data_IF_439497468042
#
_entry.id   IF_439497468042
#
_cell.length_a   1.000
_cell.length_b   1.000
_cell.length_c   1.000
_cell.angle_alpha   90.00
_cell.angle_beta   90.00
_cell.angle_gamma   90.00
#
_symmetry.space_group_name_H-M   'P 1'
#
loop_
_entity.id
_entity.type
_entity.pdbx_description
1 polymer ?
#
# COMPACT_ATOMS: atom_id res chain seq x y z
N UNK A 1 -6.65 -21.96 -10.76
CA UNK A 1 -5.70 -22.51 -9.86
C UNK A 1 -4.58 -22.20 -9.22
N UNK A 2 -4.11 -22.34 -8.31
CA UNK A 2 -3.21 -21.64 -7.69
C UNK A 2 -2.18 -22.72 -6.82
N UNK A 3 -0.83 -22.41 -7.28
CA UNK A 3 -0.57 -23.65 -6.83
C UNK A 3 1.17 -23.30 -6.50
N UNK A 4 1.66 -23.25 -4.92
CA UNK A 4 2.66 -22.96 -4.62
C UNK A 4 3.84 -24.03 -4.84
N UNK A 5 4.82 -22.75 -5.69
CA UNK A 5 6.17 -23.64 -6.41
C UNK A 5 7.35 -23.86 -5.15
N UNK A 6 7.45 -22.63 -4.50
CA UNK A 6 8.51 -22.58 -3.19
C UNK A 6 7.76 -21.59 -2.20
N UNK A 7 8.16 -21.96 -1.11
CA UNK A 7 8.24 -21.34 -0.30
C UNK A 7 9.31 -21.34 0.82
N UNK A 8 10.05 -20.13 1.12
CA UNK A 8 11.79 -19.87 2.01
C UNK A 8 11.25 -19.07 3.29
N UNK A 9 12.20 -18.82 3.63
CA UNK A 9 12.53 -18.00 4.80
C UNK A 9 13.67 -17.03 4.43
N UNK A 10 14.07 -15.92 4.06
CA UNK A 10 14.65 -14.92 3.59
C UNK A 10 15.74 -14.21 4.84
N UNK A 11 16.37 -14.64 5.51
CA UNK A 11 17.19 -14.10 6.82
C UNK A 11 18.41 -12.95 6.26
N UNK A 12 18.59 -11.98 6.91
CA UNK A 12 19.65 -11.14 6.72
C UNK A 12 20.72 -11.81 6.54
N UNK A 13 21.69 -10.95 6.88
CA UNK A 13 23.14 -11.18 7.53
C UNK A 13 23.07 -10.93 8.91
N UNK A 14 23.66 -10.78 9.93
CA UNK A 14 23.54 -11.07 11.52
C UNK A 14 23.75 -9.85 11.55
N UNK A 15 22.61 -8.71 12.24
CA UNK A 15 22.85 -7.81 12.58
C UNK A 15 23.43 -7.60 13.94
N UNK A 16 24.74 -6.55 14.28
CA UNK A 16 24.98 -6.63 15.62
C UNK A 16 24.72 -5.71 16.39
N UNK A 17 23.11 -5.11 16.18
CA UNK A 17 22.40 -4.48 16.92
C UNK A 17 20.90 -5.21 17.32
N UNK A 18 20.86 -5.61 18.46
CA UNK A 18 19.70 -6.62 19.00
C UNK A 18 18.96 -5.40 19.29
N UNK A 19 18.24 -4.69 19.47
CA UNK A 19 17.08 -4.22 19.94
C UNK A 19 16.94 -2.76 18.65
N UNK A 20 15.82 -2.61 18.53
CA UNK A 20 15.22 -1.07 17.45
C UNK A 20 13.89 -0.64 18.85
N UNK A 21 14.05 0.52 18.62
CA UNK A 21 13.17 0.92 19.88
C UNK A 21 12.04 1.34 18.89
N UNK A 22 10.97 1.60 18.73
CA UNK A 22 9.70 2.40 17.89
C UNK A 22 9.83 3.96 18.58
N UNK A 23 9.64 4.85 17.65
CA UNK A 23 9.05 5.99 17.96
C UNK A 23 7.97 6.09 18.71
N UNK A 24 7.21 6.83 19.59
CA UNK A 24 5.41 6.85 19.25
C UNK A 24 4.64 7.29 18.31
N UNK A 25 5.27 7.64 17.09
CA UNK A 25 4.64 7.55 15.78
C UNK A 25 4.56 6.17 15.12
N UNK A 26 5.65 5.30 15.17
CA UNK A 26 5.38 4.05 14.51
C UNK A 26 4.64 3.07 16.01
N UNK A 27 4.33 3.21 17.41
CA UNK A 27 3.24 3.24 17.88
C UNK A 27 2.10 3.12 17.90
N UNK A 28 1.63 4.27 17.08
CA UNK A 28 0.46 4.87 17.02
C UNK A 28 -0.15 4.38 15.63
N UNK A 29 0.43 4.10 14.34
CA UNK A 29 0.57 3.35 13.53
C UNK A 29 0.05 1.84 13.87
N UNK A 30 -1.14 1.33 14.15
CA UNK A 30 -1.91 0.43 14.00
C UNK A 30 -1.27 -0.60 13.48
N UNK A 31 -1.23 -1.89 13.34
CA UNK A 31 -0.59 -3.19 12.81
C UNK A 31 -1.36 -3.42 11.38
N UNK A 32 -1.13 -2.39 10.99
CA UNK A 32 -2.06 -2.66 9.67
C UNK A 32 -0.96 -3.41 8.60
N UNK A 33 -0.85 -3.97 8.18
CA UNK A 33 -0.32 -4.97 6.75
C UNK A 33 -0.32 -3.93 5.37
N UNK A 34 0.19 -3.50 4.41
CA UNK A 34 0.30 -2.71 3.49
C UNK A 34 0.61 -3.89 2.30
N UNK A 35 -0.90 -3.85 1.66
CA UNK A 35 0.15 -5.20 0.95
C UNK A 35 -0.36 -4.14 -0.31
N UNK A 36 1.34 -4.08 -1.31
CA UNK A 36 1.38 -3.53 -2.32
C UNK A 36 1.31 -4.83 -3.19
N UNK A 37 0.74 -4.38 -4.22
CA UNK A 37 0.80 -5.50 -5.70
C UNK A 37 1.41 -4.42 -6.97
N UNK A 38 2.11 -5.50 -7.55
CA UNK A 38 3.05 -4.54 -9.11
C UNK A 38 2.94 -6.02 -9.91
N UNK A 39 2.44 -5.39 -10.90
CA UNK A 39 2.11 -6.02 -11.82
C UNK A 39 2.98 -5.64 -12.99
N UNK A 40 4.42 -6.81 -13.99
CA UNK A 40 4.87 -6.50 -14.60
C UNK A 40 4.89 -7.34 -16.01
N UNK A 41 5.11 -6.72 -17.16
CA UNK A 41 4.81 -6.93 -18.39
C UNK A 41 5.76 -8.43 -18.60
N UNK A 42 4.77 -9.73 -19.29
CA UNK A 42 5.77 -11.30 -19.53
C UNK A 42 6.86 -11.01 -20.33
N UNK A 43 7.17 -9.88 -21.43
CA UNK A 43 8.16 -9.90 -22.17
C UNK A 43 9.18 -9.66 -21.44
N UNK A 44 9.16 -8.39 -20.11
CA UNK A 44 10.02 -8.15 -19.35
C UNK A 44 10.83 -9.26 -18.68
N UNK A 45 9.95 -9.85 -18.01
CA UNK A 45 10.78 -11.36 -16.81
C UNK A 45 10.86 -12.40 -17.93
N UNK A 46 10.88 -12.41 -18.89
CA UNK A 46 11.64 -13.31 -19.18
C UNK A 46 12.98 -13.23 -19.84
N UNK A 47 13.28 -11.94 -19.98
CA UNK A 47 14.49 -11.63 -20.51
C UNK A 47 15.42 -12.17 -19.19
N UNK A 48 15.38 -12.17 -18.10
CA UNK A 48 16.21 -12.45 -16.79
C UNK A 48 16.25 -14.11 -16.63
N UNK A 49 17.59 -14.36 -16.91
CA UNK A 49 17.78 -16.30 -16.05
C UNK A 49 17.85 -16.33 -15.17
N UNK A 50 17.22 -16.91 -13.91
CA UNK A 50 17.21 -16.93 -12.76
C UNK A 50 16.66 -15.79 -12.30
N UNK A 51 16.11 -14.72 -12.29
CA UNK A 51 15.08 -13.76 -11.89
C UNK A 51 14.63 -14.37 -10.32
N UNK A 52 14.10 -15.33 -10.07
CA UNK A 52 13.27 -15.45 -8.64
C UNK A 52 14.55 -15.41 -7.71
N UNK A 53 15.93 -16.78 -7.93
CA UNK A 53 17.00 -16.53 -7.59
C UNK A 53 18.12 -15.01 -7.02
N UNK A 54 17.64 -14.52 -8.14
CA UNK A 54 18.40 -12.98 -8.25
C UNK A 54 17.73 -12.17 -6.78
N UNK A 55 16.21 -12.33 -7.58
CA UNK A 55 15.09 -11.25 -6.39
C UNK A 55 15.52 -11.90 -4.82
N UNK A 56 15.42 -13.25 -5.27
CA UNK A 56 15.66 -13.88 -3.43
C UNK A 56 17.62 -13.57 -2.52
N UNK A 57 18.59 -12.90 -3.42
CA UNK A 57 19.78 -13.12 -2.92
C UNK A 57 19.60 -11.22 -2.37
N UNK A 58 19.17 -10.71 -3.09
CA UNK A 58 19.01 -9.32 -2.90
C UNK A 58 18.19 -8.81 -2.20
N UNK A 59 17.06 -9.59 -1.65
CA UNK A 59 16.42 -9.01 -0.91
C UNK A 59 16.86 -9.76 0.68
N UNK A 60 17.89 -10.69 0.70
CA UNK A 60 18.61 -11.16 1.93
C UNK A 60 19.52 -9.50 2.10
N UNK A 61 20.09 -9.56 1.08
CA UNK A 61 21.50 -8.60 1.02
C UNK A 61 20.41 -7.10 1.75
N UNK A 62 19.10 -6.85 1.00
CA UNK A 62 18.49 -5.35 1.21
C UNK A 62 18.03 -5.35 2.80
N UNK A 63 17.77 -6.74 3.24
CA UNK A 63 17.18 -6.77 4.52
C UNK A 63 18.65 -6.61 5.59
N UNK A 64 19.54 -6.98 5.26
CA UNK A 64 20.75 -6.42 6.15
C UNK A 64 20.75 -5.23 6.26
N UNK A 65 20.33 -4.18 5.49
CA UNK A 65 20.12 -3.11 5.97
C UNK A 65 18.97 -2.42 6.37
N UNK A 66 17.79 -3.19 6.07
CA UNK A 66 16.48 -2.85 7.18
C UNK A 66 16.63 -3.91 8.07
N UNK A 67 17.66 -3.97 9.24
CA UNK A 67 17.82 -5.11 10.14
C UNK A 67 16.50 -5.21 10.86
N UNK A 68 15.62 -3.97 11.24
CA UNK A 68 14.46 -4.03 12.13
C UNK A 68 13.78 -5.08 11.46
N UNK A 69 13.14 -4.71 10.02
CA UNK A 69 12.20 -5.90 9.23
C UNK A 69 12.23 -7.11 9.03
N UNK A 70 13.62 -7.82 9.82
CA UNK A 70 13.81 -8.92 9.57
C UNK A 70 13.69 -9.18 10.77
N UNK A 71 13.33 -8.40 12.33
CA UNK A 71 13.30 -8.69 13.13
C UNK A 71 11.70 -9.78 13.68
N UNK A 72 11.44 -9.52 15.19
CA UNK A 72 10.66 -9.78 15.49
C UNK A 72 9.87 -9.08 17.05
N UNK A 73 8.41 -8.64 16.75
CA UNK A 73 7.91 -7.97 17.84
C UNK A 73 7.85 -8.38 19.05
N UNK A 74 8.87 -7.82 20.28
CA UNK A 74 8.86 -8.04 21.44
C UNK A 74 7.74 -7.24 22.46
N UNK A 75 7.27 -6.16 22.15
CA UNK A 75 6.25 -5.30 22.87
C UNK A 75 6.03 -4.17 21.82
N UNK A 76 4.85 -4.11 22.07
CA UNK A 76 4.28 -2.77 21.37
C UNK A 76 5.37 -1.55 21.37
N UNK A 77 6.43 -1.76 21.30
CA UNK A 77 7.25 -0.53 21.13
C UNK A 77 9.08 -0.63 21.10
N UNK A 78 8.89 -2.12 21.19
CA UNK A 78 10.58 -3.00 20.57
C UNK A 78 10.15 -3.88 19.84
N UNK A 79 11.66 -3.95 18.12
CA UNK A 79 11.53 -5.43 17.79
C UNK A 79 13.02 -5.42 18.45
N UNK A 80 12.99 -7.16 18.52
CA UNK A 80 14.29 -7.72 18.60
C UNK A 80 14.51 -8.12 17.03
N UNK A 81 15.91 -7.92 16.97
CA UNK A 81 16.43 -7.56 15.99
C UNK A 81 17.25 -9.09 15.50
N UNK A 82 16.32 -10.03 15.80
CA UNK A 82 16.64 -11.73 15.78
C UNK A 82 16.81 -12.49 14.81
N UNK A 83 16.49 -11.70 13.31
CA UNK A 83 16.87 -12.01 12.01
C UNK A 83 15.75 -13.19 11.48
N UNK A 84 14.57 -13.46 12.30
CA UNK A 84 13.63 -14.04 12.19
C UNK A 84 13.26 -14.17 10.19
N UNK A 85 13.75 -13.03 9.76
CA UNK A 85 14.00 -12.96 8.38
C UNK A 85 12.01 -12.76 7.55
N UNK A 86 12.18 -12.65 6.15
CA UNK A 86 11.07 -12.74 5.65
C UNK A 86 10.94 -14.06 4.70
N UNK A 87 9.50 -14.12 4.88
CA UNK A 87 8.89 -15.11 3.94
C UNK A 87 8.95 -14.52 2.46
N UNK A 88 9.71 -15.15 1.35
CA UNK A 88 9.27 -15.64 0.15
C UNK A 88 8.56 -16.67 -0.54
N UNK A 89 7.24 -16.45 -0.92
CA UNK A 89 6.70 -17.28 -1.48
C UNK A 89 6.53 -17.29 -2.80
N UNK A 90 6.73 -18.04 -3.98
CA UNK A 90 6.54 -18.10 -5.43
C UNK A 90 5.43 -19.19 -5.78
N UNK A 91 4.69 -18.46 -6.18
CA UNK A 91 3.46 -19.33 -6.72
C UNK A 91 3.21 -18.93 -8.18
N UNK A 92 2.91 -19.89 -8.69
CA UNK A 92 1.91 -19.97 -10.14
C UNK A 92 0.39 -20.27 -10.11
N UNK A 93 0.05 -18.79 -10.83
CA UNK A 93 -1.18 -18.79 -11.12
C UNK A 93 -1.70 -19.28 -12.01
N UNK A 94 -2.77 -20.13 -12.76
CA UNK A 94 -2.93 -20.22 -13.90
C UNK A 94 -4.53 -19.49 -14.02
N UNK A 95 -4.23 -18.58 -14.63
CA UNK A 95 -4.87 -17.18 -14.70
C UNK A 95 -4.36 -16.09 -15.05
N UNK A 96 -5.87 -15.61 -16.11
CA UNK A 96 -5.58 -14.28 -16.38
C UNK A 96 -4.70 -13.18 -15.57
N UNK A 97 -3.88 -12.34 -15.61
CA UNK A 97 -3.53 -11.56 -14.60
C UNK A 97 -4.90 -10.54 -14.03
N UNK A 98 -5.31 -9.79 -15.04
CA UNK A 98 -6.38 -9.19 -14.96
C UNK A 98 -7.20 -9.48 -13.39
N UNK A 99 -7.50 -10.98 -13.60
CA UNK A 99 -8.19 -11.49 -12.72
C UNK A 99 -7.74 -11.75 -11.16
N UNK A 100 -6.58 -11.46 -10.98
CA UNK A 100 -5.53 -11.98 -9.63
C UNK A 100 -5.78 -10.95 -8.69
N UNK A 101 -6.01 -9.50 -9.51
CA UNK A 101 -6.05 -8.51 -8.31
C UNK A 101 -7.03 -8.60 -7.50
N UNK A 102 -8.21 -9.23 -7.44
CA UNK A 102 -9.40 -9.05 -6.58
C UNK A 102 -8.96 -10.08 -5.49
N UNK A 103 -8.07 -10.91 -5.27
CA UNK A 103 -7.72 -11.64 -4.24
C UNK A 103 -7.60 -11.35 -2.79
N UNK A 104 -8.42 -11.61 -1.54
CA UNK A 104 -8.25 -11.36 -0.25
C UNK A 104 -6.89 -12.21 0.18
N UNK A 105 -5.51 -11.97 0.21
CA UNK A 105 -4.44 -12.49 0.86
C UNK A 105 -4.28 -11.78 1.93
N UNK A 106 -4.94 -13.40 2.94
CA UNK A 106 -4.61 -13.30 3.90
C UNK A 106 -3.39 -13.35 5.16
N UNK A 107 -2.62 -14.07 4.52
CA UNK A 107 -1.22 -14.91 5.26
C UNK A 107 0.09 -14.16 4.54
N UNK A 108 0.29 -12.71 4.64
CA UNK A 108 1.98 -12.07 5.01
C UNK A 108 2.06 -11.60 5.68
N UNK A 109 3.23 -11.90 6.86
CA UNK A 109 3.88 -11.15 7.92
C UNK A 109 5.12 -10.30 7.24
N UNK A 110 4.70 -8.92 7.35
CA UNK A 110 5.46 -8.29 7.23
C UNK A 110 6.00 -7.26 8.47
N UNK A 111 7.07 -6.52 8.51
CA UNK A 111 7.45 -5.92 9.48
C UNK A 111 6.07 -4.23 9.74
N UNK A 112 6.89 -3.55 10.71
CA UNK A 112 5.52 -2.45 11.06
C UNK A 112 6.60 -1.35 10.26
N UNK A 113 6.26 -0.39 9.45
CA UNK A 113 6.90 0.70 8.87
C UNK A 113 5.68 1.51 7.93
N UNK A 114 5.86 2.67 8.39
CA UNK A 114 4.82 3.76 7.12
C UNK A 114 5.15 3.52 5.99
N UNK A 115 4.48 3.96 5.04
CA UNK A 115 3.97 3.56 3.48
C UNK A 115 5.16 4.34 2.63
N UNK A 116 5.83 4.58 3.63
CA UNK A 116 7.13 6.06 2.69
C UNK A 116 8.12 4.83 2.87
N UNK A 117 8.81 3.91 4.37
CA UNK A 117 9.06 2.88 4.76
C UNK A 117 9.58 2.02 4.15
N UNK A 118 8.25 1.94 3.34
CA UNK A 118 7.79 0.42 2.29
C UNK A 118 8.33 0.71 1.30
N UNK A 119 7.93 1.92 0.80
CA UNK A 119 8.82 2.26 -1.01
C UNK A 119 9.78 2.69 -0.55
N UNK A 120 10.92 3.53 0.33
CA UNK A 120 12.28 3.36 0.09
C UNK A 120 13.23 1.92 -0.14
N UNK A 121 12.27 0.85 1.07
CA UNK A 121 12.57 -0.64 1.26
C UNK A 121 12.33 -1.03 -0.47
N UNK A 122 11.51 -1.20 -1.14
CA UNK A 122 11.32 -1.44 -2.47
C UNK A 122 12.30 -1.16 -3.48
N UNK A 123 12.46 0.35 -3.31
CA UNK A 123 13.32 1.28 -3.98
C UNK A 123 14.89 0.40 -3.78
N UNK A 124 15.18 0.68 -2.86
CA UNK A 124 16.54 -0.52 -2.46
C UNK A 124 17.10 -1.35 -2.92
N UNK A 125 15.74 -2.32 -2.59
CA UNK A 125 15.96 -3.90 -2.90
C UNK A 125 15.95 -3.54 -4.64
N UNK A 126 14.56 -2.89 -5.29
CA UNK A 126 15.22 -2.88 -7.18
C UNK A 126 16.45 -2.75 -7.19
N UNK A 127 17.46 -1.06 -6.71
CA UNK A 127 18.74 -1.03 -6.92
C UNK A 127 19.92 -2.03 -6.40
N UNK A 128 19.35 -2.57 -5.76
CA UNK A 128 20.38 -4.01 -5.20
C UNK A 128 19.79 -5.18 -6.09
N UNK A 129 19.12 -5.40 -6.57
CA UNK A 129 18.57 -6.25 -7.83
C UNK A 129 19.25 -5.94 -8.77
N UNK A 130 19.27 -4.90 -9.36
CA UNK A 130 20.48 -4.19 -10.31
C UNK A 130 21.74 -4.32 -10.37
N UNK A 131 22.37 -3.52 -9.17
CA UNK A 131 23.80 -3.78 -8.47
C UNK A 131 23.60 -3.88 -7.44
N UNK A 132 24.60 -5.46 -7.76
CA UNK A 132 25.19 -5.74 -5.96
C UNK A 132 26.15 -4.41 -5.50
N UNK A 133 26.55 -3.61 -6.20
CA UNK A 133 27.11 -2.50 -5.26
C UNK A 133 26.48 -1.47 -5.19
N UNK A 134 25.10 -1.33 -5.05
CA UNK A 134 24.38 -0.41 -4.45
C UNK A 134 24.51 -0.13 -2.82
N UNK A 135 24.85 0.85 -2.15
CA UNK A 135 24.69 0.96 -0.71
C UNK A 135 23.69 1.96 -0.32
N UNK A 136 22.47 0.91 -0.33
CA UNK A 136 21.40 1.82 0.50
C UNK A 136 21.57 2.51 2.15
N UNK A 137 20.77 3.70 2.38
CA UNK A 137 21.51 3.87 4.03
C UNK A 137 20.21 4.70 4.59
N UNK A 138 19.18 3.48 4.95
CA UNK A 138 18.23 3.19 5.56
C UNK A 138 18.46 4.34 6.74
N UNK A 139 17.42 5.73 6.93
CA UNK A 139 17.42 6.43 8.29
C UNK A 139 16.48 6.02 9.05
N UNK A 140 17.04 5.22 10.51
CA UNK A 140 15.67 4.61 11.10
C UNK A 140 15.34 5.97 12.45
N UNK A 141 14.56 6.54 12.65
CA UNK A 141 14.37 7.67 13.22
C UNK A 141 14.24 7.39 14.77
N UNK A 142 14.23 5.54 14.89
CA UNK A 142 14.08 5.82 16.65
C UNK A 142 13.40 6.53 17.02
N UNK A 143 13.66 6.52 18.67
CA UNK A 143 12.54 7.60 19.61
C UNK A 143 13.40 8.87 19.44
N UNK A 144 14.49 9.07 19.01
CA UNK A 144 15.25 10.42 18.90
C UNK A 144 14.39 11.66 17.99
N UNK A 145 13.59 11.56 17.31
CA UNK A 145 12.40 12.47 16.96
C UNK A 145 11.36 12.87 17.70
N UNK A 146 10.57 11.54 18.45
CA UNK A 146 9.35 11.84 18.95
C UNK A 146 9.72 10.88 19.71
N UNK A 147 9.98 11.26 20.87
CA UNK A 147 9.97 10.13 21.84
C UNK A 147 9.04 9.41 22.66
N UNK A 148 9.37 7.87 22.44
CA UNK A 148 8.08 6.76 23.19
C UNK A 148 7.86 7.87 24.73
N UNK A 149 6.93 7.04 24.91
CA UNK A 149 6.47 7.34 26.23
C UNK A 149 7.32 6.14 27.36
N UNK A 150 7.29 6.79 28.54
CA UNK A 150 8.02 5.70 29.86
C UNK A 150 7.16 4.66 29.90
N UNK A 151 6.25 3.94 29.17
CA UNK A 151 5.92 2.92 29.18
C UNK A 151 5.19 2.92 27.78
N UNK A 152 5.16 1.23 27.11
CA UNK A 152 4.85 1.16 26.05
C UNK A 152 3.27 1.60 25.96
N UNK A 153 2.97 1.92 25.07
CA UNK A 153 1.16 2.40 24.67
C UNK A 153 0.38 1.25 24.50
N UNK A 154 -0.47 1.01 24.98
CA UNK A 154 -1.39 0.27 25.21
C UNK A 154 -2.52 -0.04 23.76
N UNK A 155 -1.73 -1.02 23.11
CA UNK A 155 -2.17 -1.24 21.64
C UNK A 155 -3.52 -0.74 21.10
N UNK A 156 -4.41 -0.31 20.19
CA UNK A 156 -3.89 0.93 19.46
C UNK A 156 -4.88 2.13 19.78
N UNK A 157 -5.02 3.45 19.88
CA UNK A 157 -5.89 4.56 20.06
C UNK A 157 -6.82 4.64 18.66
N UNK A 158 -7.25 3.68 17.53
CA UNK A 158 -7.60 3.05 16.52
C UNK A 158 -7.82 2.00 16.68
N UNK A 159 -9.01 1.49 16.97
CA UNK A 159 -9.71 0.22 17.44
C UNK A 159 -9.68 -0.71 16.39
N UNK A 160 -9.12 -1.74 16.39
CA UNK A 160 -9.26 -3.22 15.42
C UNK A 160 -10.04 -3.79 15.11
N UNK A 161 -11.39 -2.66 14.86
CA UNK A 161 -12.58 -3.08 14.06
C UNK A 161 -12.30 -3.36 12.75
N UNK A 162 -11.97 -4.52 12.37
CA UNK A 162 -11.77 -5.41 11.35
C UNK A 162 -12.68 -5.69 10.75
N UNK A 163 -13.80 -4.94 10.75
CA UNK A 163 -15.16 -5.08 9.96
C UNK A 163 -15.58 -5.38 8.82
N UNK A 164 -16.45 -6.43 8.46
CA UNK A 164 -16.84 -7.04 6.91
C UNK A 164 -16.81 -5.76 6.15
N UNK A 165 -15.57 -5.65 5.47
CA UNK A 165 -15.75 -4.09 4.34
C UNK A 165 -16.09 -5.00 3.30
N UNK A 166 -16.15 -4.17 2.24
CA UNK A 166 -15.89 -3.64 0.61
C UNK A 166 -15.64 -2.72 0.42
N UNK A 167 -14.26 -2.94 -0.73
CA UNK A 167 -13.69 -2.12 -1.15
C UNK A 167 -13.87 -1.65 -2.62
N UNK A 168 -13.97 -0.64 -2.95
CA UNK A 168 -14.19 -0.26 -4.05
C UNK A 168 -13.62 0.96 -4.54
N UNK A 169 -13.11 1.18 -6.18
CA UNK A 169 -12.30 2.09 -6.80
C UNK A 169 -13.28 2.65 -7.61
N UNK A 170 -12.73 4.31 -7.66
CA UNK A 170 -13.21 5.82 -8.07
C UNK A 170 -12.33 6.33 -8.61
N UNK A 171 -12.48 6.55 -10.13
CA UNK A 171 -11.65 7.47 -10.49
C UNK A 171 -11.84 8.55 -11.06
N UNK A 172 -11.36 9.80 -10.43
CA UNK A 172 -11.46 11.54 -10.36
C UNK A 172 -10.38 11.85 -11.60
N UNK A 173 -11.35 11.62 -13.07
CA UNK A 173 -10.25 12.11 -14.22
C UNK A 173 -10.11 13.78 -13.89
N UNK A 174 -8.57 13.61 -14.79
CA UNK A 174 -8.35 14.96 -14.98
C UNK A 174 -9.12 16.20 -15.00
N UNK A 175 -10.46 15.91 -15.79
CA UNK A 175 -11.51 16.72 -15.80
C UNK A 175 -12.22 16.95 -14.96
N UNK A 176 -12.57 15.76 -14.78
CA UNK A 176 -13.93 16.28 -13.54
C UNK A 176 -13.10 16.53 -11.92
N UNK A 177 -11.84 16.25 -11.47
CA UNK A 177 -10.98 16.88 -10.54
C UNK A 177 -10.96 18.42 -11.11
N UNK A 178 -10.91 18.76 -12.13
CA UNK A 178 -10.71 20.19 -12.79
C UNK A 178 -12.25 21.15 -11.85
N UNK A 179 -13.33 20.46 -12.69
CA UNK A 179 -14.28 20.84 -12.33
C UNK A 179 -14.97 20.67 -10.71
N UNK A 180 -14.12 19.66 -10.04
CA UNK A 180 -14.98 19.65 -8.49
C UNK A 180 -14.08 20.44 -7.59
N UNK A 181 -12.63 21.14 -8.50
CA UNK A 181 -12.23 22.08 -7.37
C UNK A 181 -12.95 23.62 -8.29
N UNK A 182 -13.39 23.65 -9.19
CA UNK A 182 -14.09 25.21 -9.03
C UNK A 182 -15.25 25.07 -8.74
N UNK A 183 -16.41 23.94 -8.59
CA UNK A 183 -17.16 23.91 -7.45
C UNK A 183 -17.21 24.16 -6.29
N UNK A 184 -15.96 24.16 -5.66
CA UNK A 184 -15.68 24.36 -4.03
C UNK A 184 -15.60 25.86 -3.80
N UNK A 185 -15.45 26.62 -4.78
CA UNK A 185 -15.74 27.87 -4.33
C UNK A 185 -14.26 28.77 -3.47
N UNK A 186 -13.46 27.67 -3.64
CA UNK A 186 -12.22 28.64 -2.59
C UNK A 186 -11.12 28.22 -3.51
N UNK A 187 -10.13 29.43 -3.65
CA UNK A 187 -8.60 29.73 -4.17
C UNK A 187 -7.82 28.52 -3.58
N UNK A 188 -6.78 28.07 -4.79
CA UNK A 188 -5.32 27.30 -4.50
C UNK A 188 -6.10 25.68 -3.47
N UNK A 189 -6.98 24.99 -3.58
CA UNK A 189 -7.70 24.07 -3.80
C UNK A 189 -6.95 22.67 -3.80
N UNK A 190 -6.11 21.94 -3.22
CA UNK A 190 -5.43 20.58 -3.66
C UNK A 190 -6.46 19.78 -4.16
N UNK A 191 -5.67 19.20 -5.44
CA UNK A 191 -6.61 17.70 -5.76
C UNK A 191 -6.78 17.08 -4.89
N UNK A 192 -6.38 16.74 -3.56
CA UNK A 192 -6.10 15.74 -2.67
C UNK A 192 -7.30 16.11 -1.40
N UNK A 193 -7.29 17.62 -1.19
CA UNK A 193 -8.66 18.00 -0.56
C UNK A 193 -9.92 18.37 -1.17
N UNK A 194 -9.27 18.47 -2.57
CA UNK A 194 -11.35 18.47 -3.33
C UNK A 194 -12.02 16.93 -3.13
N UNK A 195 -10.66 15.98 -3.40
CA UNK A 195 -11.56 14.38 -3.02
C UNK A 195 -11.51 14.19 -2.07
N UNK A 196 -10.68 14.52 -1.22
CA UNK A 196 -11.24 13.70 0.28
C UNK A 196 -12.89 14.82 0.77
N UNK A 197 -12.51 16.12 0.47
CA UNK A 197 -13.68 17.00 0.71
C UNK A 197 -15.43 15.94 -0.06
N UNK A 198 -15.27 16.00 -0.89
CA UNK A 198 -16.77 14.97 -2.05
C UNK A 198 -16.64 13.23 -1.13
N UNK A 199 -15.49 12.72 -0.88
CA UNK A 199 -15.57 11.42 -0.26
C UNK A 199 -15.72 11.60 1.14
N UNK A 200 -15.40 12.59 1.92
CA UNK A 200 -16.10 12.92 3.59
C UNK A 200 -17.73 13.30 3.45
N UNK A 201 -17.96 14.11 2.66
CA UNK A 201 -19.31 14.31 2.69
C UNK A 201 -20.01 13.00 2.07
N UNK A 202 -20.04 12.70 1.03
CA UNK A 202 -20.61 11.37 0.73
C UNK A 202 -20.58 9.83 1.63
N UNK A 203 -19.43 9.76 2.33
CA UNK A 203 -19.50 8.59 2.95
C UNK A 203 -20.24 8.93 4.65
N UNK A 204 -20.34 10.60 4.96
CA UNK A 204 -20.81 10.71 5.85
C UNK A 204 -22.76 10.78 6.05
N UNK A 205 -22.56 11.05 5.14
CA UNK A 205 -24.40 11.05 4.67
C UNK A 205 -24.77 9.19 4.23
N UNK A 206 -23.65 8.69 3.82
CA UNK A 206 -24.07 7.55 3.55
C UNK A 206 -23.78 6.52 5.10
N UNK A 207 -23.21 7.51 6.01
CA UNK A 207 -23.67 7.09 7.67
C UNK A 207 -24.70 7.01 7.95
N UNK A 208 -24.82 8.34 7.77
CA UNK A 208 -26.37 9.03 8.23
C UNK A 208 -27.50 8.08 8.07
N UNK A 209 -27.74 7.65 6.66
CA UNK A 209 -28.87 7.20 5.97
C UNK A 209 -29.18 5.77 6.58
N UNK A 210 -28.03 5.02 6.71
CA UNK A 210 -27.84 3.77 7.59
C UNK A 210 -27.70 3.68 9.18
N UNK A 211 -27.85 4.65 9.55
CA UNK A 211 -27.89 5.08 10.65
C UNK A 211 -26.50 4.14 11.49
N UNK A 212 -25.31 4.27 11.01
CA UNK A 212 -24.17 3.57 11.21
C UNK A 212 -23.39 4.02 12.52
N UNK A 213 -24.42 4.85 13.28
CA UNK A 213 -23.61 5.33 14.66
C UNK A 213 -22.42 6.12 14.57
N UNK A 214 -21.40 6.17 15.15
CA UNK A 214 -20.20 7.13 15.60
C UNK A 214 -19.31 7.00 14.12
N UNK A 215 -19.05 8.46 13.53
CA UNK A 215 -18.70 8.13 12.08
C UNK A 215 -16.79 8.87 12.33
N UNK A 216 -15.88 7.82 12.33
CA UNK A 216 -14.98 8.16 11.96
C UNK A 216 -13.93 7.48 11.06
N UNK A 217 -13.97 8.16 10.01
CA UNK A 217 -12.94 8.17 8.63
C UNK A 217 -11.46 8.29 8.47
N UNK A 218 -10.75 7.32 8.44
CA UNK A 218 -9.21 7.39 8.53
C UNK A 218 -9.03 7.30 7.07
N UNK A 219 -7.71 7.84 6.97
CA UNK A 219 -6.65 8.05 6.20
C UNK A 219 -5.47 7.88 6.29
N UNK A 220 -4.57 7.66 5.86
CA UNK A 220 -3.15 7.94 6.11
C UNK A 220 -2.73 8.84 4.96
N UNK A 221 -2.42 9.83 5.63
CA UNK A 221 -1.56 11.35 4.86
C UNK A 221 -0.07 10.93 5.08
N UNK A 222 0.74 11.27 3.62
CA UNK A 222 2.07 11.49 4.08
C UNK A 222 2.36 12.51 4.12
N UNK A 223 3.04 12.73 5.53
CA UNK A 223 3.56 13.81 5.94
C UNK A 223 4.78 14.53 5.65
N UNK A 224 5.48 13.46 4.51
CA UNK A 224 6.37 14.45 3.81
C UNK A 224 5.68 14.74 2.37
N UNK A 225 6.17 15.88 2.25
CA UNK A 225 6.02 16.51 0.39
C UNK A 225 6.79 15.07 -0.42
N UNK A 226 7.45 14.83 -0.32
CA UNK A 226 8.98 14.49 -1.24
C UNK A 226 8.58 12.81 -2.00
N UNK A 227 6.90 12.59 -1.21
CA UNK A 227 6.82 11.23 -2.08
C UNK A 227 5.99 11.77 -3.57
N UNK A 228 6.35 11.46 -4.47
CA UNK A 228 5.11 11.80 -5.13
C UNK A 228 4.48 9.93 -5.57
N UNK A 229 3.05 10.29 -5.40
CA UNK A 229 2.52 8.75 -5.80
C UNK A 229 2.70 7.74 -6.43
N UNK A 230 2.36 6.52 -5.72
CA UNK A 230 3.00 5.41 -6.34
C UNK A 230 2.94 5.08 -8.09
N UNK A 231 2.69 6.13 -8.35
CA UNK A 231 2.43 5.65 -10.02
C UNK A 231 3.52 5.97 -10.54
N UNK A 232 4.64 7.01 -9.99
CA UNK A 232 6.27 7.09 -10.03
C UNK A 232 7.41 6.23 -9.42
N UNK A 233 6.85 5.12 -9.25
CA UNK A 233 7.19 4.60 -8.35
C UNK A 233 8.85 3.75 -9.71
N UNK A 234 9.74 4.29 -9.02
CA UNK A 234 11.19 4.08 -10.13
C UNK A 234 11.24 2.53 -9.75
N UNK A 235 10.49 1.61 -9.50
CA UNK A 235 10.58 -0.07 -9.06
C UNK A 235 11.14 -0.58 -10.36
N UNK A 236 12.52 -0.94 -10.54
CA UNK A 236 12.98 -1.57 -12.35
C UNK A 236 13.97 -2.88 -11.54
N UNK A 237 13.65 -4.14 -11.15
CA UNK A 237 14.28 -4.56 -10.97
C UNK A 237 15.84 -5.50 -11.60
N UNK A 238 15.82 -5.06 -12.93
CA UNK A 238 16.56 -4.92 -14.19
C UNK A 238 15.39 -5.40 -15.02
N UNK A 239 14.36 -5.67 -15.09
CA UNK A 239 13.54 -6.58 -15.59
C UNK A 239 12.67 -5.09 -16.71
N UNK A 240 12.69 -4.27 -16.04
CA UNK A 240 11.63 -2.74 -16.39
C UNK A 240 10.88 -2.49 -15.48
N UNK A 241 10.25 -1.26 -15.65
CA UNK A 241 9.26 -1.20 -15.00
C UNK A 241 7.85 -1.96 -14.69
N UNK A 242 6.45 -1.67 -13.54
CA UNK A 242 5.68 -2.29 -13.53
C UNK A 242 4.95 -1.24 -14.47
N UNK A 243 3.94 -2.26 -15.35
CA UNK A 243 2.82 -1.33 -15.85
C UNK A 243 1.70 -0.92 -14.53
N UNK A 244 1.52 -1.22 -13.43
CA UNK A 244 0.78 -0.84 -12.47
C UNK A 244 0.99 -1.64 -11.21
N UNK A 245 0.76 -0.47 -10.15
CA UNK A 245 0.75 -1.07 -8.81
C UNK A 245 -0.69 -0.79 -8.54
N UNK A 246 -1.10 -1.59 -7.25
CA UNK A 246 -2.10 -1.80 -6.72
C UNK A 246 -2.34 -1.77 -4.91
N UNK A 247 -3.32 -1.59 -4.06
CA UNK A 247 -3.23 -2.71 -2.68
C UNK A 247 -4.26 -3.32 -3.26
N UNK A 248 -3.83 -4.55 -2.23
CA UNK A 248 -4.50 -5.69 -2.35
C UNK A 248 -5.95 -5.20 -1.50
N UNK A 249 -7.29 -6.27 -0.91
CA UNK A 249 -8.28 -5.72 -0.43
C UNK A 249 -7.88 -5.54 1.45
N UNK A 250 -8.04 -4.50 1.84
CA UNK A 250 -7.87 -4.36 3.70
C UNK A 250 -8.94 -4.43 3.83
N UNK A 251 -9.08 -4.81 5.01
CA UNK A 251 -10.10 -5.48 6.19
C UNK A 251 -10.28 -4.33 6.68
N UNK A 252 -10.27 -3.00 6.58
CA UNK A 252 -10.75 -1.77 7.94
C UNK A 252 -11.60 -1.31 7.38
N UNK A 253 -12.51 -1.16 7.91
CA UNK A 253 -13.97 -0.37 7.49
C UNK A 253 -13.48 1.55 7.53
N UNK A 254 -13.96 1.99 7.34
CA UNK A 254 -14.26 3.88 6.82
C UNK A 254 -12.48 4.01 6.80
N UNK A 255 -11.98 3.33 5.53
CA UNK A 255 -10.79 3.67 5.25
C UNK A 255 -10.40 4.10 3.91
N UNK A 256 -9.27 4.83 3.50
CA UNK A 256 -9.33 5.61 2.18
C UNK A 256 -8.18 5.35 2.12
N UNK A 257 -7.73 5.47 0.56
CA UNK A 257 -6.64 5.58 -0.26
C UNK A 257 -6.76 6.10 -1.43
N UNK A 258 -5.79 7.35 -1.57
CA UNK A 258 -5.95 8.03 -2.90
C UNK A 258 -4.20 7.79 -3.47
N UNK A 259 -4.35 7.76 -4.65
CA UNK A 259 -3.28 7.21 -5.62
C UNK A 259 -3.16 8.75 -6.88
N UNK A 260 -2.65 9.07 -7.31
CA UNK A 260 -2.50 10.33 -8.66
C UNK A 260 -2.80 8.68 -9.95
N UNK A 261 -3.48 9.07 -10.75
CA UNK A 261 -3.26 8.55 -12.32
C UNK A 261 -2.08 9.04 -13.31
N UNK A 262 -2.07 8.42 -13.85
CA UNK A 262 -0.72 8.87 -14.86
C UNK A 262 -0.98 10.15 -15.88
N UNK A 263 -2.56 9.99 -15.93
CA UNK A 263 -3.09 10.83 -16.44
C UNK A 263 -3.31 12.38 -15.82
N UNK A 264 -2.61 12.59 -14.54
CA UNK A 264 -2.85 13.83 -14.00
C UNK A 264 -3.94 12.96 -12.48
N UNK A 265 -5.24 12.94 -12.81
CA UNK A 265 -6.05 12.19 -12.14
C UNK A 265 -6.11 12.00 -10.70
N UNK A 266 -7.00 10.96 -9.75
CA UNK A 266 -6.88 10.37 -8.95
C UNK A 266 -7.46 8.71 -8.83
N UNK A 267 -7.07 8.14 -8.15
CA UNK A 267 -7.91 6.60 -8.32
C UNK A 267 -7.81 6.89 -6.94
N UNK A 268 -9.57 6.64 -6.02
CA UNK A 268 -9.59 6.32 -4.87
C UNK A 268 -10.02 5.14 -4.41
N UNK A 269 -9.44 4.59 -3.47
CA UNK A 269 -9.38 3.04 -3.08
C UNK A 269 -10.59 3.31 -1.57
N UNK A 270 -11.80 2.86 -1.36
CA UNK A 270 -12.81 3.34 -0.67
C UNK A 270 -13.45 2.28 -0.04
N UNK A 271 -13.08 1.17 1.19
CA UNK A 271 -13.61 0.57 1.93
C UNK A 271 -14.34 1.00 3.42
N UNK A 272 -15.50 0.67 3.05
CA UNK A 272 -16.38 0.76 3.59
C UNK A 272 -17.49 -0.72 3.80
N UNK A 273 -18.37 -0.75 5.08
CA UNK A 273 -19.36 -1.23 5.29
C UNK A 273 -20.15 -2.00 4.33
N UNK A 274 -20.99 -3.18 4.04
CA UNK A 274 -21.97 -3.53 2.68
C UNK A 274 -22.70 -2.00 2.54
N UNK A 275 -23.52 -1.79 3.73
CA UNK A 275 -24.72 -1.02 4.09
C UNK A 275 -24.39 0.32 3.29
N UNK A 276 -23.20 1.04 4.18
CA UNK A 276 -22.73 1.99 4.08
C UNK A 276 -22.36 2.12 1.97
N UNK A 277 -21.30 1.32 2.14
CA UNK A 277 -21.09 0.82 0.60
C UNK A 277 -22.11 1.29 -0.35
N UNK A 278 -23.00 0.51 -0.25
CA UNK A 278 -24.42 0.18 -1.22
C UNK A 278 -25.17 1.45 -1.44
N UNK A 279 -25.18 2.96 -0.31
CA UNK A 279 -25.89 4.14 -0.58
C UNK A 279 -24.62 5.17 -1.42
N UNK A 280 -23.07 5.01 -0.65
CA UNK A 280 -22.04 5.57 -1.32
C UNK A 280 -21.88 5.19 -3.03
N UNK A 281 -21.95 4.52 -2.85
CA UNK A 281 -21.48 4.43 -4.69
C UNK A 281 -22.51 4.90 -5.88
N UNK A 282 -23.99 5.08 -4.91
CA UNK A 282 -25.03 5.76 -5.74
C UNK A 282 -25.20 6.88 -5.47
N UNK A 283 -24.41 7.53 -5.00
CA UNK A 283 -24.29 8.86 -4.28
C UNK A 283 -24.14 9.86 -5.80
N UNK A 284 -25.39 10.61 -6.05
CA UNK A 284 -25.37 11.52 -7.68
C UNK A 284 -24.15 12.71 -7.51
N UNK A 285 -24.15 12.86 -6.14
CA UNK A 285 -22.66 13.69 -6.11
C UNK A 285 -21.54 13.10 -6.32
N UNK A 286 -21.38 12.15 -5.67
CA UNK A 286 -19.83 11.54 -5.57
C UNK A 286 -19.58 11.65 -7.34
N UNK A 287 -20.94 10.78 -8.35
CA UNK A 287 -20.85 10.26 -9.65
C UNK A 287 -20.63 11.16 -10.92
N UNK A 288 -20.98 12.62 -10.25
CA UNK A 288 -20.88 13.81 -11.04
C UNK A 288 -19.22 13.65 -10.89
N UNK A 289 -18.84 13.58 -9.94
CA UNK A 289 -17.11 14.12 -10.10
C UNK A 289 -16.02 12.71 -10.08
N UNK A 290 -16.36 11.39 -10.04
CA UNK A 290 -15.66 10.09 -9.90
C UNK A 290 -16.58 9.05 -10.46
N UNK A 291 -15.90 8.51 -11.19
CA UNK A 291 -16.27 7.30 -12.00
C UNK A 291 -15.94 5.39 -11.53
N UNK A 292 -17.04 4.89 -10.79
CA UNK A 292 -16.59 3.71 -10.33
C UNK A 292 -15.99 3.12 -11.09
N UNK A 293 -15.17 2.06 -10.90
CA UNK A 293 -14.60 1.22 -11.51
C UNK A 293 -15.44 -0.07 -10.72
N UNK A 294 -16.12 -0.69 -11.68
CA UNK A 294 -16.81 -2.34 -11.18
C UNK A 294 -15.87 -2.98 -11.55
N UNK A 295 -15.27 -4.55 -11.22
CA UNK A 295 -14.06 -4.97 -11.55
C UNK A 295 -13.92 -5.60 -12.88
N UNK A 296 -14.98 -5.12 -14.13
CA UNK A 296 -14.44 -6.02 -14.94
C UNK A 296 -14.03 -4.44 -15.89
N UNK A 297 -12.74 -4.32 -15.96
CA UNK A 297 -11.82 -3.34 -17.29
C UNK A 297 -11.04 -4.44 -17.87
N UNK A 298 -11.56 -5.60 -18.71
CA UNK A 298 -10.55 -6.03 -20.15
C UNK A 298 -10.23 -4.66 -20.58
N UNK A 299 -8.78 -4.31 -20.55
CA UNK A 299 -8.07 -3.47 -21.83
C UNK A 299 -8.59 -4.31 -22.77
N UNK A 300 -9.70 -3.74 -24.00
CA UNK A 300 -9.62 -3.98 -25.27
C UNK A 300 -8.36 -3.22 -25.97
N UNK A 301 -7.37 -3.83 -25.59
CA UNK A 301 -6.34 -3.52 -26.98
C UNK A 301 -4.96 -5.55 -27.28
N UNK A 302 -6.21 -6.30 -26.98
CA UNK A 302 -5.45 -8.22 -27.39
C UNK A 302 -6.20 -7.75 -29.07
N UNK A 303 -5.54 -6.93 -30.29
CA UNK A 303 -5.41 -7.22 -31.62
C UNK A 303 -3.99 -7.10 -31.74
N UNK A 304 -2.73 -7.50 -31.09
CA UNK A 304 -1.65 -8.13 -32.05
C UNK A 304 -0.66 -8.25 -30.90
N UNK A 305 0.00 -9.36 -31.35
CA UNK A 305 1.15 -10.09 -30.42
C UNK A 305 0.43 -11.62 -29.90
N UNK A 306 0.63 -12.34 -30.84
CA UNK A 306 1.48 -13.32 -30.93
C UNK A 306 2.96 -13.97 -30.55
#
# INVERSE_FOLDING_TARGET
MISIISKKIITPNPSTQRWHKLSILDQCLTHFYMPFVFFYPKNQVNVIPNGPKQLSNSLSKTSSYYYPWAGSLKDNATIECDDHGAELLQVQINSPMGKVVDSNIKDLTFPQGDGSSAYFFLRDWAALTRSSNANPSPYFVEDSIVPSPISPLVSPVIGSDMDKCVQKRFIFSSTKLSALKSSIGVQNVTSNEAVNAIIYKCVASSATIVNSGSFKLSQFFDLREIISPPNSIDLDFGFGKPIRASFAKGPRNKFIILMRTYDGGIEALVNLNEQEMCVFEHDKQLLEFAIPINGDFCYEEEQHYI
#
